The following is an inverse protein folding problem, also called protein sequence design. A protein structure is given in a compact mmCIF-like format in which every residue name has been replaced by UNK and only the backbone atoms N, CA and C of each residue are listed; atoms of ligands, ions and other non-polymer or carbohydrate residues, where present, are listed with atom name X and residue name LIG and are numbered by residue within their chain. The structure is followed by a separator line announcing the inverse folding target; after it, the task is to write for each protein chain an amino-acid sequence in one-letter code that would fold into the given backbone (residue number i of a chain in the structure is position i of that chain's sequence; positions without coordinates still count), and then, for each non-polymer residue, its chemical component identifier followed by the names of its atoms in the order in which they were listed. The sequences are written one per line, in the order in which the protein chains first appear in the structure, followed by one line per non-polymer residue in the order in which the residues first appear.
data_IF_162990189891
#
_entry.id   IF_162990189891
#
_cell.length_a   1.000
_cell.length_b   1.000
_cell.length_c   1.000
_cell.angle_alpha   90.00
_cell.angle_beta   90.00
_cell.angle_gamma   90.00
#
_symmetry.space_group_name_H-M   'P 1'
#
loop_
_entity.id
_entity.type
_entity.pdbx_description
1 polymer ?
#
# COMPACT_ATOMS: atom_id res chain seq x y z
N UNK A 1 -18.62 -18.92 0.09
CA UNK A 1 -18.90 -16.88 0.16
C UNK A 1 -17.73 -16.74 0.72
N UNK A 2 -17.38 -15.62 -0.54
CA UNK A 2 -16.15 -14.94 -0.69
C UNK A 2 -15.67 -14.33 0.52
N UNK A 3 -14.75 -13.85 1.08
CA UNK A 3 -14.33 -13.30 2.00
C UNK A 3 -14.27 -11.74 1.54
N UNK A 4 -13.94 -11.76 0.66
CA UNK A 4 -13.62 -10.59 0.04
C UNK A 4 -14.72 -9.79 -0.80
N UNK A 5 -15.40 -8.55 -0.79
CA UNK A 5 -16.05 -8.13 -1.43
C UNK A 5 -15.41 -7.43 -2.62
N UNK A 6 -16.22 -7.86 -3.80
CA UNK A 6 -15.69 -6.98 -5.23
C UNK A 6 -15.79 -5.77 -5.03
N UNK A 7 -16.69 -4.55 -4.33
CA UNK A 7 -16.68 -3.59 -4.16
C UNK A 7 -15.69 -3.22 -3.05
N UNK A 8 -15.66 -3.86 -2.26
CA UNK A 8 -14.88 -3.36 -0.91
C UNK A 8 -13.58 -2.68 -1.02
N UNK A 9 -13.68 -1.60 -0.60
CA UNK A 9 -11.98 -0.65 -0.85
C UNK A 9 -11.34 -0.78 -0.12
N UNK A 10 -10.24 -0.81 -0.02
CA UNK A 10 -8.92 -0.41 1.41
C UNK A 10 -8.22 0.51 0.72
N UNK A 11 -7.37 1.45 1.77
CA UNK A 11 -6.44 2.51 1.40
C UNK A 11 -5.61 1.97 1.88
N UNK A 12 -4.31 1.76 1.40
CA UNK A 12 -3.05 1.55 2.21
C UNK A 12 -2.40 2.94 2.14
N UNK A 13 -1.89 3.22 3.42
CA UNK A 13 -1.68 4.17 3.93
C UNK A 13 0.45 4.14 4.15
N UNK A 14 1.28 4.66 3.55
CA UNK A 14 2.56 4.16 3.75
C UNK A 14 3.48 5.29 3.85
N UNK A 15 4.10 5.15 5.10
CA UNK A 15 5.46 6.56 5.34
C UNK A 15 6.58 6.07 5.32
N UNK A 16 7.48 6.87 4.22
CA UNK A 16 8.73 6.51 3.95
C UNK A 16 9.77 7.74 4.11
N UNK A 17 10.82 7.41 4.00
CA UNK A 17 12.03 8.42 4.33
C UNK A 17 11.85 8.66 2.62
N UNK A 18 12.51 9.93 2.53
CA UNK A 18 12.61 10.49 1.34
C UNK A 18 13.55 9.54 0.02
N UNK A 19 13.53 8.59 0.09
CA UNK A 19 14.34 7.24 -0.91
C UNK A 19 14.15 7.64 -1.97
N UNK A 20 14.53 7.29 -3.44
CA UNK A 20 14.41 7.30 -4.43
C UNK A 20 13.23 6.13 -5.14
N UNK A 21 13.58 5.04 -4.14
CA UNK A 21 13.20 3.62 -4.37
C UNK A 21 11.93 3.37 -3.67
N UNK A 22 11.61 4.04 -2.86
CA UNK A 22 10.90 3.72 -2.08
C UNK A 22 8.96 3.57 -2.95
N UNK A 23 9.27 4.50 -3.96
CA UNK A 23 7.60 4.63 -4.15
C UNK A 23 7.45 2.96 -5.58
N UNK A 24 8.66 2.68 -5.97
CA UNK A 24 9.02 1.58 -6.77
C UNK A 24 9.00 0.20 -5.95
N UNK A 25 9.16 0.35 -4.69
CA UNK A 25 9.30 -1.04 -3.37
C UNK A 25 7.56 -1.27 -3.30
N UNK A 26 6.94 -0.35 -3.21
CA UNK A 26 5.14 -0.32 -2.61
C UNK A 26 5.02 -0.19 -3.64
N UNK A 27 4.98 -0.03 -5.24
CA UNK A 27 4.14 -0.41 -6.23
C UNK A 27 4.70 -2.06 -6.80
N UNK A 28 5.81 -2.53 -6.75
CA UNK A 28 6.02 -3.47 -7.05
C UNK A 28 5.31 -4.58 -6.26
N UNK A 29 5.08 -4.50 -4.67
CA UNK A 29 4.47 -5.42 -4.37
C UNK A 29 3.35 -5.50 -4.64
N UNK A 30 2.31 -4.82 -5.22
CA UNK A 30 0.85 -4.94 -6.17
C UNK A 30 1.32 -5.65 -7.50
N UNK A 31 2.72 -5.59 -8.10
CA UNK A 31 3.02 -5.87 -9.63
C UNK A 31 3.13 -7.55 -8.86
N UNK A 32 4.01 -7.57 -8.12
CA UNK A 32 4.43 -9.16 -8.11
C UNK A 32 3.17 -10.14 -7.84
N UNK A 33 1.98 -9.39 -7.20
CA UNK A 33 0.84 -10.21 -7.29
C UNK A 33 -0.28 -10.16 -8.01
N UNK A 34 0.02 -9.45 -9.30
CA UNK A 34 -0.97 -9.38 -10.54
C UNK A 34 -2.04 -8.01 -9.60
N UNK A 35 -2.09 -7.31 -8.77
CA UNK A 35 -2.80 -6.10 -8.61
C UNK A 35 -2.78 -4.98 -9.53
N UNK A 36 -3.45 -4.54 -9.83
CA UNK A 36 -3.60 -3.11 -10.44
C UNK A 36 -4.25 -2.04 -9.54
N UNK A 37 -3.91 -1.37 -8.97
CA UNK A 37 -4.21 -0.51 -7.92
C UNK A 37 -5.38 0.62 -8.68
N UNK A 38 -6.30 1.04 -7.73
CA UNK A 38 -7.47 1.79 -8.66
C UNK A 38 -6.77 3.06 -8.28
N UNK A 39 -5.54 3.51 -7.54
CA UNK A 39 -5.22 5.22 -7.54
C UNK A 39 -4.14 4.75 -6.57
N UNK A 40 -3.30 5.58 -6.66
CA UNK A 40 -2.13 5.90 -6.78
C UNK A 40 -1.41 7.19 -6.35
N UNK A 41 -1.07 7.49 -4.93
CA UNK A 41 -0.68 9.23 -5.00
C UNK A 41 0.64 8.88 -3.83
N UNK A 42 1.55 9.60 -4.28
CA UNK A 42 2.98 10.22 -3.50
C UNK A 42 3.26 11.06 -3.53
N UNK A 43 3.56 12.04 -1.90
CA UNK A 43 3.71 13.19 -1.43
C UNK A 43 4.48 13.71 -0.54
N UNK A 44 5.48 14.24 -0.79
CA UNK A 44 5.77 14.85 0.61
C UNK A 44 5.20 15.34 1.24
N UNK A 45 5.51 14.76 2.87
CA UNK A 45 5.32 16.07 3.98
C UNK A 45 5.66 17.11 4.49
N UNK A 46 5.38 18.26 5.55
CA UNK A 46 6.36 18.89 5.82
C UNK A 46 7.18 18.54 6.39
N UNK A 47 7.32 17.41 6.50
CA UNK A 47 8.96 16.87 7.74
C UNK A 47 9.76 15.95 6.63
N UNK A 48 9.31 15.91 5.58
CA UNK A 48 9.89 15.70 4.12
C UNK A 48 9.97 13.99 4.49
N UNK A 49 8.98 13.59 4.82
CA UNK A 49 8.71 12.27 5.10
C UNK A 49 8.05 12.12 3.31
N UNK A 50 7.92 11.02 2.85
CA UNK A 50 7.40 10.15 1.52
C UNK A 50 5.88 10.20 2.37
N UNK A 51 4.83 10.17 1.51
CA UNK A 51 3.19 9.53 2.14
C UNK A 51 3.30 9.09 0.38
N UNK A 52 2.85 7.51 0.96
CA UNK A 52 2.00 7.26 0.04
C UNK A 52 0.80 6.36 -0.03
N UNK A 53 -0.20 6.62 -0.96
CA UNK A 53 -0.95 6.29 -1.23
C UNK A 53 -1.36 4.82 -1.93
N UNK A 54 -2.49 4.21 -1.85
CA UNK A 54 -2.63 3.06 -2.81
C UNK A 54 -3.88 2.30 -2.21
N UNK A 55 -5.17 2.56 -3.64
CA UNK A 55 -5.87 2.20 -3.21
C UNK A 55 -6.37 0.95 -3.77
N UNK A 56 -7.36 -0.08 -3.24
CA UNK A 56 -7.16 -1.47 -4.20
C UNK A 56 -8.94 -2.00 -3.69
N UNK A 57 -9.29 -3.01 -4.41
CA UNK A 57 -10.45 -3.60 -4.53
C UNK A 57 -10.49 -4.96 -4.31
N UNK A 58 -11.31 -5.70 -3.50
CA UNK A 58 -11.65 -6.80 -3.22
C UNK A 58 -10.62 -8.05 -2.88
N UNK A 59 -9.63 -7.59 -2.33
CA UNK A 59 -8.51 -8.38 -1.50
C UNK A 59 -8.62 -8.53 -0.46
N UNK A 60 -8.56 -9.82 -0.19
CA UNK A 60 -8.63 -10.53 1.07
C UNK A 60 -8.05 -9.96 2.17
N UNK A 61 -8.47 -10.06 3.57
CA UNK A 61 -7.84 -9.59 4.76
C UNK A 61 -6.47 -10.05 4.97
N UNK A 62 -6.37 -11.40 4.19
CA UNK A 62 -5.11 -12.34 4.48
C UNK A 62 -3.87 -11.72 3.59
N UNK A 63 -4.78 -11.03 2.45
CA UNK A 63 -3.73 -10.65 1.33
C UNK A 63 -2.94 -9.59 1.66
N UNK A 64 -4.01 -8.68 2.13
CA UNK A 64 -3.40 -7.32 2.48
C UNK A 64 -2.82 -7.21 3.42
N UNK A 65 -2.64 -8.20 4.83
CA UNK A 65 -1.67 -8.51 5.69
C UNK A 65 -0.14 -9.13 5.32
N UNK A 66 -0.48 -10.10 4.08
CA UNK A 66 1.24 -10.37 3.90
C UNK A 66 1.65 -9.13 2.89
N UNK A 67 0.55 -8.04 1.77
CA UNK A 67 0.95 -7.36 1.21
C UNK A 67 1.84 -5.81 2.36
N UNK A 68 1.53 -5.85 3.60
CA UNK A 68 1.78 -5.00 4.37
C UNK A 68 3.44 -5.19 5.20
N UNK A 69 3.38 -6.99 5.44
CA UNK A 69 4.47 -7.77 6.11
C UNK A 69 5.43 -7.66 5.18
N UNK A 70 5.26 -7.61 3.95
CA UNK A 70 6.36 -7.20 2.48
C UNK A 70 6.82 -5.88 2.67
N UNK A 71 6.08 -4.91 2.37
CA UNK A 71 6.57 -3.26 2.44
C UNK A 71 7.31 -3.08 3.84
N UNK A 72 6.85 -3.40 4.72
CA UNK A 72 7.68 -3.55 5.88
C UNK A 72 8.76 -3.54 6.02
N UNK A 73 9.77 -5.23 5.29
CA UNK A 73 10.55 -5.03 5.19
C UNK A 73 11.60 -4.15 4.56
N UNK A 74 11.10 -3.42 4.30
CA UNK A 74 12.57 -2.20 3.30
C UNK A 74 12.89 -1.39 4.34
N UNK A 75 14.01 -1.20 3.92
CA UNK A 75 14.64 0.26 5.25
C UNK A 75 13.85 1.22 5.24
N UNK A 76 13.62 1.42 4.43
CA UNK A 76 13.11 3.02 4.02
C UNK A 76 11.73 3.48 3.89
N UNK A 77 10.99 2.11 4.47
CA UNK A 77 9.98 2.15 4.57
C UNK A 77 9.51 2.53 6.38
N UNK A 78 9.02 3.58 6.93
CA UNK A 78 8.70 3.93 8.57
C UNK A 78 7.37 2.94 8.71
N UNK A 79 6.79 3.01 8.22
CA UNK A 79 5.26 2.49 8.52
C UNK A 79 4.38 2.20 7.51
N UNK A 80 3.33 1.75 7.73
CA UNK A 80 2.15 1.06 6.30
C UNK A 80 1.18 0.19 6.88
N UNK A 81 -0.22 0.69 7.12
CA UNK A 81 -1.19 0.15 7.48
C UNK A 81 -2.40 0.34 6.21
N UNK A 82 -3.39 -0.76 6.60
CA UNK A 82 -4.74 -0.57 5.47
C UNK A 82 -5.51 0.22 6.58
N UNK A 83 -6.57 1.26 5.65
CA UNK A 83 -7.98 1.81 6.16
C UNK A 83 -9.00 0.86 5.12
N UNK A 84 -10.01 0.74 5.69
CA UNK A 84 -11.15 0.87 5.01
C UNK A 84 -11.93 2.09 4.46
N UNK A 85 -12.37 1.93 3.23
CA UNK A 85 -12.88 2.93 3.02
C UNK A 85 -14.38 3.03 2.84
N UNK A 86 -15.03 1.89 2.82
CA UNK A 86 -16.24 1.95 2.56
C UNK A 86 -17.18 1.65 4.15
#
# INVERSE_FOLDING_TARGET
MDSAQPHSRRRLQVVADADPGAIARVVERFQNLNIVPRRVIAEFSSNDLLHIEVDVCGLADEQLGLIVGKILQAPCIVNAYWHLLD
#
